data_IF_999645531662
#
_entry.id   IF_999645531662
#
_cell.length_a   1.000
_cell.length_b   1.000
_cell.length_c   1.000
_cell.angle_alpha   90.00
_cell.angle_beta   90.00
_cell.angle_gamma   90.00
#
_symmetry.space_group_name_H-M   'P 1'
#
loop_
_entity.id
_entity.type
_entity.pdbx_description
1 polymer ?
#
# COMPACT_ATOMS: atom_id res chain seq x y z
N UNK A 1 -0.02 -46.58 -46.50
CA UNK A 1 -0.56 -45.32 -46.60
C UNK A 1 -0.85 -44.88 -45.21
N UNK A 2 0.47 -44.27 -44.67
CA UNK A 2 0.65 -43.94 -43.13
C UNK A 2 0.29 -42.34 -43.04
N UNK A 3 -0.33 -42.41 -42.12
CA UNK A 3 -1.41 -40.55 -41.91
C UNK A 3 -0.47 -40.24 -40.59
N UNK A 4 0.88 -39.37 -40.78
CA UNK A 4 1.41 -38.52 -39.91
C UNK A 4 1.04 -37.49 -39.31
N UNK A 5 0.49 -37.94 -38.16
CA UNK A 5 -0.46 -36.89 -37.22
C UNK A 5 0.48 -35.94 -36.57
N UNK A 6 0.28 -34.66 -37.46
CA UNK A 6 0.95 -33.42 -36.83
C UNK A 6 0.42 -32.91 -35.76
N UNK A 7 1.83 -32.85 -34.41
CA UNK A 7 1.64 -32.36 -33.25
C UNK A 7 2.18 -30.90 -33.45
N UNK A 8 1.19 -29.91 -33.43
CA UNK A 8 1.05 -28.63 -32.80
C UNK A 8 2.00 -28.34 -31.74
N UNK A 9 2.71 -28.18 -31.82
CA UNK A 9 3.36 -27.30 -30.58
C UNK A 9 2.69 -25.78 -30.25
N UNK A 10 1.95 -25.46 -28.71
CA UNK A 10 1.68 -24.82 -28.67
C UNK A 10 2.69 -23.99 -27.97
N UNK A 11 3.63 -22.95 -28.48
CA UNK A 11 4.02 -21.65 -27.70
C UNK A 11 3.18 -20.91 -26.81
N UNK A 12 3.35 -21.34 -25.48
CA UNK A 12 2.96 -20.66 -24.57
C UNK A 12 3.97 -19.70 -24.70
N UNK A 13 3.38 -18.11 -25.34
CA UNK A 13 3.93 -17.07 -24.82
C UNK A 13 4.72 -17.14 -23.28
N UNK A 14 5.76 -16.96 -22.67
CA UNK A 14 6.22 -16.34 -21.55
C UNK A 14 5.65 -14.86 -21.65
N UNK A 15 4.66 -14.58 -21.02
CA UNK A 15 4.00 -12.91 -20.97
C UNK A 15 5.61 -12.69 -19.99
N UNK A 16 5.98 -11.45 -20.48
CA UNK A 16 7.16 -11.02 -19.81
C UNK A 16 6.53 -9.98 -18.22
N UNK A 17 7.09 -10.38 -17.73
CA UNK A 17 6.47 -10.32 -16.47
C UNK A 17 6.71 -8.38 -16.10
N UNK A 18 5.93 -7.33 -16.44
CA UNK A 18 6.10 -6.10 -15.90
C UNK A 18 6.64 -5.97 -14.82
N UNK A 19 7.88 -5.37 -14.76
CA UNK A 19 9.02 -4.97 -13.55
C UNK A 19 8.71 -3.06 -13.05
N UNK A 20 8.39 -2.47 -12.47
CA UNK A 20 8.38 -0.90 -12.03
C UNK A 20 10.08 -1.06 -12.28
N UNK A 21 10.90 0.67 -12.67
CA UNK A 21 12.47 0.56 -12.85
C UNK A 21 12.46 1.18 -10.74
N UNK A 22 13.38 1.00 -10.22
CA UNK A 22 13.85 1.44 -9.32
C UNK A 22 14.26 0.08 -8.38
N UNK A 23 14.20 0.78 -7.17
CA UNK A 23 14.80 -0.44 -5.79
C UNK A 23 14.26 -0.32 -4.35
N UNK A 24 14.09 -1.59 -3.92
CA UNK A 24 13.47 -1.98 -2.78
C UNK A 24 14.18 -1.29 -1.69
N UNK A 25 14.13 -0.26 -0.65
CA UNK A 25 14.98 0.85 0.38
C UNK A 25 14.13 1.00 1.01
N UNK A 26 14.62 0.70 3.21
CA UNK A 26 14.09 1.90 3.84
C UNK A 26 14.23 2.88 3.64
N UNK A 27 13.01 3.67 4.30
CA UNK A 27 13.02 5.05 4.24
C UNK A 27 14.22 5.93 5.46
N UNK A 28 14.48 6.69 5.47
CA UNK A 28 14.71 7.67 6.12
C UNK A 28 13.48 8.53 6.80
N UNK A 29 14.03 8.76 8.22
CA UNK A 29 12.78 9.36 9.28
C UNK A 29 13.33 10.97 8.55
N UNK A 30 12.15 11.54 8.60
CA UNK A 30 11.37 12.83 8.48
C UNK A 30 11.26 13.32 6.45
N UNK A 31 11.27 12.45 5.82
CA UNK A 31 10.87 13.04 4.41
C UNK A 31 9.60 12.57 5.16
N UNK A 32 8.94 14.12 3.87
CA UNK A 32 7.75 14.42 3.70
C UNK A 32 7.17 13.86 2.40
N UNK A 33 5.93 13.29 2.31
CA UNK A 33 4.91 12.48 1.23
C UNK A 33 3.47 12.94 1.37
N UNK A 34 2.72 12.01 0.60
CA UNK A 34 1.43 12.30 0.61
C UNK A 34 1.11 10.83 0.28
N UNK A 35 -0.67 11.30 0.34
CA UNK A 35 -1.40 10.00 -0.12
C UNK A 35 -2.50 10.53 -0.67
N UNK A 36 -3.33 10.19 -1.59
CA UNK A 36 -4.04 10.31 -3.10
C UNK A 36 -4.60 9.33 -3.22
N UNK A 37 -6.42 9.61 -3.38
CA UNK A 37 -7.05 8.90 -4.10
C UNK A 37 -6.98 9.15 -5.81
N UNK A 38 -6.79 10.52 -5.93
CA UNK A 38 -6.69 11.41 -7.25
C UNK A 38 -5.53 10.85 -7.92
N UNK A 39 -5.68 10.20 -9.35
CA UNK A 39 -4.52 9.68 -10.59
C UNK A 39 -3.82 11.11 -10.73
N UNK A 40 -2.28 10.73 -10.77
CA UNK A 40 -1.13 11.75 -10.98
C UNK A 40 -0.88 11.14 -12.12
N UNK A 41 -0.60 12.35 -12.81
CA UNK A 41 0.54 12.68 -13.93
C UNK A 41 1.54 13.00 -14.12
N UNK A 42 2.30 13.50 -15.44
CA UNK A 42 3.64 14.16 -14.86
C UNK A 42 3.86 15.60 -14.36
N UNK A 43 2.79 16.46 -14.79
CA UNK A 43 2.55 17.90 -13.69
C UNK A 43 2.27 17.89 -12.66
N UNK A 44 1.72 16.90 -12.09
CA UNK A 44 1.10 16.74 -10.62
C UNK A 44 2.14 16.28 -9.70
N UNK A 45 2.71 14.91 -10.43
CA UNK A 45 4.22 15.18 -9.40
C UNK A 45 5.53 15.85 -9.79
N UNK A 46 5.45 16.35 -10.36
CA UNK A 46 6.60 17.63 -10.75
C UNK A 46 6.43 18.48 -9.47
N UNK A 47 4.76 18.70 -9.56
CA UNK A 47 4.36 19.89 -8.59
C UNK A 47 4.70 19.45 -7.12
N UNK A 48 4.45 18.22 -6.91
CA UNK A 48 4.87 17.61 -5.46
C UNK A 48 6.36 17.83 -5.38
N UNK A 49 7.37 17.19 -6.54
CA UNK A 49 8.71 17.44 -6.01
C UNK A 49 9.29 18.50 -5.70
N UNK A 50 8.55 19.72 -6.67
CA UNK A 50 8.79 21.59 -6.31
C UNK A 50 8.32 21.81 -4.42
N UNK A 51 7.14 20.91 -4.21
CA UNK A 51 6.91 21.04 -2.92
C UNK A 51 7.51 20.18 -1.88
N UNK A 52 8.63 19.92 -2.30
CA UNK A 52 9.57 19.10 -1.50
C UNK A 52 9.09 17.76 -0.73
N UNK A 53 7.74 16.96 -1.17
CA UNK A 53 7.65 15.65 -1.22
C UNK A 53 8.64 14.88 -1.96
N UNK A 54 8.93 13.47 -1.12
CA UNK A 54 9.91 12.41 -1.55
C UNK A 54 9.22 11.73 -2.12
N UNK A 55 7.89 11.54 -1.30
CA UNK A 55 7.08 9.61 -1.71
C UNK A 55 5.32 10.04 -1.83
N UNK A 56 4.88 8.69 -2.52
CA UNK A 56 3.32 9.21 -2.18
C UNK A 56 2.74 7.66 -1.50
N UNK A 57 2.11 7.71 -1.77
CA UNK A 57 1.07 6.21 -1.64
C UNK A 57 -0.35 6.45 -2.83
N UNK A 58 -0.56 5.21 -3.09
CA UNK A 58 -1.52 5.07 -4.24
C UNK A 58 -2.48 4.11 -4.03
N UNK A 59 -3.73 4.03 -3.97
CA UNK A 59 -4.87 3.49 -3.89
C UNK A 59 -4.90 2.16 -4.59
N UNK A 60 -5.03 1.00 -4.52
CA UNK A 60 -5.44 -0.29 -5.41
C UNK A 60 -7.04 -1.11 -4.09
N UNK A 61 -7.75 -1.92 -5.97
CA UNK A 61 -9.06 -2.21 -5.25
C UNK A 61 -8.60 -2.86 -4.62
N UNK A 62 -10.21 -3.20 -3.43
CA UNK A 62 -10.29 -4.11 -2.94
C UNK A 62 -10.99 -5.47 -3.33
N UNK A 63 -11.16 -5.02 -4.49
CA UNK A 63 -12.05 -6.09 -5.88
C UNK A 63 -11.51 -6.43 -6.32
N UNK A 64 -11.53 -8.22 -7.22
CA UNK A 64 -11.03 -8.36 -8.10
C UNK A 64 -10.06 -7.47 -9.69
N UNK A 65 -10.99 -6.47 -9.50
CA UNK A 65 -10.84 -5.14 -10.53
C UNK A 65 -10.48 -4.59 -10.04
N UNK A 66 -9.17 -3.74 -10.69
CA UNK A 66 -8.74 -2.01 -10.37
C UNK A 66 -9.55 -1.11 -11.26
N UNK A 67 -10.31 -0.13 -10.48
CA UNK A 67 -11.01 1.18 -10.96
C UNK A 67 -10.18 2.11 -12.04
N UNK A 68 -11.10 2.42 -12.87
CA UNK A 68 -9.76 3.73 -13.70
C UNK A 68 -9.07 5.08 -12.71
N UNK A 69 -9.67 5.00 -11.26
CA UNK A 69 -8.75 5.62 -10.60
C UNK A 69 -7.75 5.46 -9.77
N UNK A 70 -8.25 3.68 -9.29
CA UNK A 70 -6.83 3.26 -9.03
C UNK A 70 -5.29 3.54 -9.63
N UNK A 71 -4.48 2.72 -9.23
CA UNK A 71 -2.41 2.97 -9.60
C UNK A 71 -2.59 2.04 -10.69
N UNK A 72 -2.24 2.29 -11.43
CA UNK A 72 -2.26 1.50 -12.91
C UNK A 72 -0.41 1.71 -13.17
N UNK A 73 0.21 0.99 -13.76
CA UNK A 73 1.44 0.84 -14.19
C UNK A 73 2.00 2.00 -14.78
N UNK A 74 1.10 2.49 -15.77
CA UNK A 74 1.56 3.63 -16.32
C UNK A 74 1.84 5.03 -15.67
N UNK A 75 1.23 5.16 -14.42
CA UNK A 75 1.10 6.02 -13.35
C UNK A 75 1.98 6.23 -12.64
N UNK A 76 2.12 4.54 -11.66
CA UNK A 76 3.48 4.58 -11.14
C UNK A 76 4.59 4.42 -12.10
N UNK A 77 5.36 4.06 -12.76
CA UNK A 77 6.07 4.87 -13.88
C UNK A 77 6.22 6.31 -13.59
N UNK A 78 5.33 6.83 -13.86
CA UNK A 78 5.41 8.49 -13.98
C UNK A 78 5.90 9.44 -12.94
N UNK A 79 5.50 8.15 -11.58
CA UNK A 79 5.44 8.50 -10.31
C UNK A 79 7.19 8.80 -9.83
N UNK A 80 7.64 7.23 -10.49
CA UNK A 80 8.98 7.57 -9.90
C UNK A 80 9.82 7.54 -10.91
N UNK A 81 9.36 8.24 -12.32
CA UNK A 81 9.91 8.94 -13.06
C UNK A 81 10.35 10.54 -12.64
N UNK A 82 9.42 10.83 -11.68
CA UNK A 82 9.65 12.11 -11.08
C UNK A 82 10.40 12.17 -9.71
N UNK A 83 10.75 10.88 -9.34
CA UNK A 83 11.30 11.21 -8.66
C UNK A 83 10.84 11.02 -6.74
N UNK A 84 9.88 10.47 -7.12
CA UNK A 84 9.32 10.42 -6.10
C UNK A 84 9.07 8.49 -6.15
N UNK A 85 9.46 8.03 -4.47
CA UNK A 85 9.00 6.72 -3.46
C UNK A 85 7.82 6.71 -3.74
N UNK A 86 7.47 5.27 -3.90
CA UNK A 86 5.68 4.58 -4.30
C UNK A 86 5.76 3.32 -2.98
N UNK A 87 4.33 3.78 -2.64
CA UNK A 87 4.06 2.33 -2.08
C UNK A 87 2.05 2.29 -2.41
N UNK A 88 2.08 0.92 -2.39
CA UNK A 88 1.01 0.77 -2.65
C UNK A 88 -0.38 0.98 -0.81
N UNK A 89 -1.65 1.28 -1.07
CA UNK A 89 -2.03 0.81 -0.04
C UNK A 89 -3.59 0.56 -0.65
N UNK A 90 -4.14 -0.32 -0.19
CA UNK A 90 -5.53 -0.65 -0.39
C UNK A 90 -7.09 -0.10 0.26
N UNK A 91 -7.64 -0.04 -0.69
CA UNK A 91 -8.77 0.74 -0.40
C UNK A 91 -9.60 -0.05 0.73
N UNK A 92 -10.16 0.96 2.03
CA UNK A 92 -10.92 0.46 2.84
C UNK A 92 -12.28 0.25 2.45
N UNK A 93 -13.39 -0.17 2.91
CA UNK A 93 -14.92 -0.35 3.29
C UNK A 93 -15.84 0.45 3.07
N UNK A 94 -16.63 0.45 2.96
CA UNK A 94 -17.63 1.81 3.49
C UNK A 94 -17.73 1.94 5.13
N UNK A 95 -17.86 3.19 5.88
CA UNK A 95 -18.09 3.30 6.97
C UNK A 95 -19.62 2.55 7.63
N UNK A 96 -18.38 1.91 8.92
CA UNK A 96 -19.91 0.84 9.41
C UNK A 96 -19.81 -0.55 8.96
N UNK A 97 -19.02 -0.90 8.11
CA UNK A 97 -18.47 -2.10 7.71
C UNK A 97 -18.19 -3.36 8.83
N UNK A 98 -18.16 -4.48 8.20
CA UNK A 98 -18.02 -5.73 9.39
C UNK A 98 -16.78 -6.42 8.94
N UNK A 99 -15.83 -6.54 9.21
CA UNK A 99 -14.55 -7.59 8.72
C UNK A 99 -15.10 -9.06 9.18
N UNK A 100 -14.42 -9.80 8.38
CA UNK A 100 -14.37 -11.38 8.38
C UNK A 100 -12.86 -11.92 7.95
N UNK A 101 -12.74 -13.08 8.72
CA UNK A 101 -11.39 -14.02 8.14
C UNK A 101 -11.44 -13.90 6.66
N UNK A 102 -12.69 -14.41 6.18
CA UNK A 102 -12.89 -14.63 4.81
C UNK A 102 -12.74 -13.53 4.21
N UNK A 103 -12.92 -12.44 4.29
CA UNK A 103 -12.94 -11.05 3.54
C UNK A 103 -11.43 -10.56 3.49
N UNK A 104 -10.65 -10.90 5.04
CA UNK A 104 -9.15 -10.46 5.17
C UNK A 104 -8.79 -11.78 3.78
N UNK A 105 -8.50 -12.81 3.75
CA UNK A 105 -8.61 -13.63 2.76
C UNK A 105 -8.38 -13.00 1.50
N UNK A 106 -9.53 -12.78 1.09
CA UNK A 106 -10.11 -12.13 -0.19
C UNK A 106 -9.41 -10.70 -0.57
N UNK A 107 -9.27 -9.89 0.25
CA UNK A 107 -8.70 -8.34 -0.07
C UNK A 107 -7.32 -8.66 0.38
N UNK A 108 -6.74 -9.49 1.12
CA UNK A 108 -5.21 -9.20 0.50
C UNK A 108 -4.55 -10.42 -0.28
N UNK A 109 -5.23 -10.89 -0.93
CA UNK A 109 -5.15 -11.76 -2.32
C UNK A 109 -5.16 -10.63 -3.41
N UNK A 110 -6.43 -10.11 -3.70
CA UNK A 110 -6.36 -9.10 -4.22
C UNK A 110 -5.58 -7.48 -4.39
N UNK A 111 -5.31 -7.13 -3.01
CA UNK A 111 -4.13 -6.58 -3.05
C UNK A 111 -2.31 -6.95 -3.40
N UNK A 112 -2.54 -8.37 -3.06
CA UNK A 112 -1.02 -8.90 -3.91
C UNK A 112 -0.95 -8.48 -4.95
N UNK A 113 -2.44 -9.18 -5.94
CA UNK A 113 -2.38 -9.44 -7.13
C UNK A 113 -2.16 -8.53 -7.93
N UNK A 114 -2.98 -6.87 -7.85
CA UNK A 114 -3.05 -5.58 -8.17
C UNK A 114 -1.41 -5.25 -7.79
N UNK A 115 -0.75 -5.28 -7.05
CA UNK A 115 0.73 -4.76 -6.81
C UNK A 115 1.59 -5.74 -7.55
N UNK A 116 1.03 -6.90 -7.67
CA UNK A 116 1.85 -7.78 -8.49
C UNK A 116 1.91 -7.46 -10.25
N UNK A 117 0.37 -6.95 -10.61
CA UNK A 117 0.34 -6.79 -11.81
C UNK A 117 0.57 -5.45 -12.09
N UNK A 118 0.72 -4.15 -11.53
CA UNK A 118 1.52 -3.03 -11.95
C UNK A 118 3.02 -3.17 -11.57
N UNK A 119 3.55 -4.32 -11.51
CA UNK A 119 4.59 -4.36 -11.64
C UNK A 119 5.68 -4.03 -10.23
N UNK A 120 5.38 -4.00 -9.16
CA UNK A 120 6.03 -4.26 -7.76
C UNK A 120 6.92 -4.94 -7.58
N UNK A 121 8.37 -4.70 -7.19
CA UNK A 121 9.30 -6.10 -6.89
C UNK A 121 8.76 -6.57 -5.56
N UNK A 122 8.89 -7.71 -5.08
CA UNK A 122 8.58 -8.32 -3.59
C UNK A 122 9.36 -6.92 -2.83
N UNK A 123 9.11 -7.69 -1.68
CA UNK A 123 10.05 -6.60 -0.41
C UNK A 123 9.79 -5.23 0.12
N UNK A 124 8.65 -4.72 -0.98
CA UNK A 124 7.96 -2.90 -0.03
C UNK A 124 6.77 -3.59 0.77
N UNK A 125 6.31 -2.43 1.52
CA UNK A 125 5.44 -2.64 2.07
C UNK A 125 3.86 -2.35 1.02
N UNK A 126 3.04 -2.81 1.44
CA UNK A 126 1.31 -3.15 0.99
C UNK A 126 0.74 -2.69 2.05
N UNK A 127 0.05 -1.98 1.98
CA UNK A 127 -0.61 -1.28 2.87
C UNK A 127 -2.16 -1.39 3.34
N UNK A 128 -2.43 -2.06 4.59
CA UNK A 128 -4.12 -2.32 4.64
C UNK A 128 -4.57 -1.34 5.22
N UNK A 129 -6.15 -0.53 4.77
CA UNK A 129 -6.16 0.47 5.19
C UNK A 129 -7.32 0.08 6.37
N UNK A 130 -7.19 -0.43 7.21
CA UNK A 130 -8.20 -0.23 8.76
C UNK A 130 -8.70 0.89 9.34
N UNK A 131 -9.87 1.39 8.83
CA UNK A 131 -10.70 2.82 9.35
C UNK A 131 -12.16 2.03 9.43
N UNK A 132 -12.60 2.71 9.96
CA UNK A 132 -14.69 2.84 9.96
C UNK A 132 -15.27 1.69 9.77
N UNK A 133 -14.53 0.72 10.76
CA UNK A 133 -15.05 -0.40 11.71
C UNK A 133 -16.13 -1.02 12.00
N UNK A 134 -17.42 -1.13 12.07
CA UNK A 134 -18.47 -1.11 12.79
C UNK A 134 -18.12 -1.11 14.00
N UNK A 135 -18.37 -0.05 15.19
CA UNK A 135 -18.29 -0.37 16.77
C UNK A 135 -18.58 -1.09 17.49
N UNK A 136 -19.76 -2.05 17.11
CA UNK A 136 -19.95 -3.26 17.64
C UNK A 136 -19.30 -4.31 16.94
N UNK A 137 -18.21 -4.56 16.64
CA UNK A 137 -17.27 -5.77 15.93
C UNK A 137 -16.72 -6.28 17.22
N UNK A 138 -16.00 -7.49 17.20
CA UNK A 138 -15.28 -7.67 18.52
C UNK A 138 -14.04 -7.92 17.75
N UNK A 139 -13.31 -7.55 18.41
CA UNK A 139 -11.55 -7.18 18.43
C UNK A 139 -11.38 -8.08 17.78
N UNK A 140 -11.37 -9.54 18.12
CA UNK A 140 -10.95 -11.20 17.33
C UNK A 140 -11.37 -11.04 16.59
N UNK A 141 -12.51 -10.74 15.60
CA UNK A 141 -12.64 -10.61 14.54
C UNK A 141 -11.99 -9.74 13.66
N UNK A 142 -11.74 -8.13 14.11
CA UNK A 142 -10.94 -7.38 13.68
C UNK A 142 -9.59 -8.05 13.36
N UNK A 143 -9.00 -8.47 14.16
CA UNK A 143 -7.34 -9.11 14.48
C UNK A 143 -7.62 -10.62 13.53
N UNK A 144 -8.55 -11.56 13.21
CA UNK A 144 -8.76 -12.43 12.58
C UNK A 144 -8.82 -11.89 10.51
N UNK A 145 -9.67 -10.92 10.43
CA UNK A 145 -9.28 -10.02 9.46
C UNK A 145 -8.40 -9.25 8.98
N UNK A 146 -7.05 -8.71 9.67
CA UNK A 146 -6.07 -8.71 9.96
C UNK A 146 -4.56 -9.21 9.16
N UNK A 147 -5.04 -10.32 9.74
CA UNK A 147 -3.85 -11.32 10.19
C UNK A 147 -4.08 -12.25 8.87
N UNK A 148 -5.17 -12.33 8.49
CA UNK A 148 -5.81 -12.81 7.11
C UNK A 148 -4.82 -12.38 6.00
N UNK A 149 -5.26 -11.05 5.75
CA UNK A 149 -5.02 -9.68 4.84
C UNK A 149 -3.20 -9.87 4.40
N UNK A 150 -2.75 -10.03 6.27
CA UNK A 150 -1.48 -9.71 6.39
C UNK A 150 -0.63 -11.40 5.66
N UNK A 151 -1.44 -12.38 5.65
CA UNK A 151 -0.67 -13.62 5.23
C UNK A 151 -0.59 -13.76 3.66
N UNK A 152 -1.75 -13.07 3.18
CA UNK A 152 -1.77 -13.56 1.48
C UNK A 152 -0.87 -12.52 0.61
N UNK A 153 -0.52 -11.20 1.25
CA UNK A 153 0.18 -10.43 1.38
C UNK A 153 1.85 -10.51 1.29
N UNK A 154 2.05 -10.93 2.54
CA UNK A 154 3.54 -12.02 2.89
C UNK A 154 3.29 -13.17 1.97
N UNK A 155 2.79 -13.90 1.53
CA UNK A 155 2.99 -15.13 0.77
C UNK A 155 3.37 -14.68 -0.35
N UNK A 156 2.98 -13.62 -1.03
CA UNK A 156 3.45 -12.93 -2.38
C UNK A 156 4.54 -11.90 -2.24
N UNK A 157 5.37 -12.56 -1.06
CA UNK A 157 6.35 -11.73 -1.13
C UNK A 157 6.81 -10.26 -0.70
N UNK A 158 5.61 -9.59 -0.52
CA UNK A 158 5.52 -8.48 0.25
C UNK A 158 5.82 -8.32 1.50
N UNK A 159 5.64 -6.79 2.36
CA UNK A 159 5.63 -6.61 3.88
C UNK A 159 4.53 -6.03 3.69
N UNK A 160 3.14 -6.55 4.90
CA UNK A 160 2.20 -6.34 4.99
C UNK A 160 2.64 -4.89 6.34
N UNK A 161 1.69 -3.99 5.75
CA UNK A 161 1.89 -2.73 6.66
C UNK A 161 -0.14 -2.64 7.06
N UNK A 162 -0.31 -2.14 8.18
CA UNK A 162 -1.67 -1.28 8.25
C UNK A 162 -1.46 -0.01 8.83
N UNK A 163 -2.43 0.74 7.94
CA UNK A 163 -3.08 2.07 8.35
C UNK A 163 -4.13 2.08 9.14
N UNK A 164 -3.74 2.53 10.97
CA UNK A 164 -4.36 2.46 11.75
C UNK A 164 -5.77 4.05 11.53
N UNK A 165 -6.69 4.06 11.01
CA UNK A 165 -7.54 5.22 11.66
C UNK A 165 -8.83 5.19 12.17
N UNK A 166 -9.16 5.99 12.06
CA UNK A 166 -10.35 6.34 12.99
C UNK A 166 -11.41 5.00 13.06
N UNK A 167 -11.74 4.82 14.31
CA UNK A 167 -12.92 3.50 14.68
C UNK A 167 -11.63 2.64 13.83
N UNK A 168 -10.75 2.16 14.17
CA UNK A 168 -9.65 0.82 13.70
C UNK A 168 -10.45 -0.44 14.99
N UNK A 169 -11.30 0.02 15.79
CA UNK A 169 -11.70 -0.46 17.05
C UNK A 169 -10.31 -1.37 18.22
N UNK A 170 -9.21 -1.72 17.24
CA UNK A 170 -8.27 -2.23 18.33
C UNK A 170 -7.73 -1.03 19.26
N UNK A 171 -7.10 -1.77 20.28
CA UNK A 171 -6.52 -1.24 21.34
C UNK A 171 -4.85 -1.21 20.84
N UNK A 172 -3.86 0.03 21.31
CA UNK A 172 -2.43 -0.49 20.65
C UNK A 172 -1.94 -1.47 21.22
N UNK A 173 -2.36 -2.29 22.50
CA UNK A 173 -1.74 -3.60 22.87
C UNK A 173 -2.29 -4.53 21.79
N UNK A 174 -2.99 -4.50 21.46
CA UNK A 174 -3.63 -5.37 20.61
C UNK A 174 -3.00 -5.62 18.74
N UNK A 175 -2.70 -4.24 18.46
CA UNK A 175 -2.30 -3.86 17.53
C UNK A 175 -0.62 -4.71 17.69
N UNK A 176 0.01 -4.11 18.47
CA UNK A 176 1.15 -4.65 18.61
C UNK A 176 1.68 -6.04 18.82
N UNK A 177 0.71 -6.77 20.13
CA UNK A 177 0.57 -8.15 20.50
C UNK A 177 -0.25 -8.90 19.39
N UNK A 178 -1.15 -9.10 19.08
CA UNK A 178 -2.01 -9.83 18.11
C UNK A 178 -2.18 -9.68 16.60
N UNK A 179 -1.52 -8.29 15.82
CA UNK A 179 -1.29 -8.17 14.55
C UNK A 179 -0.43 -9.10 13.98
N UNK A 180 0.21 -9.64 13.11
CA UNK A 180 0.88 -10.14 12.33
C UNK A 180 1.59 -9.30 11.17
N UNK A 181 1.80 -8.27 11.71
CA UNK A 181 2.98 -7.37 10.76
C UNK A 181 3.69 -6.32 12.00
N UNK A 182 5.19 -5.74 11.32
CA UNK A 182 5.82 -4.85 12.04
C UNK A 182 5.75 -3.42 11.63
N UNK A 183 4.73 -3.38 10.37
CA UNK A 183 4.57 -1.90 10.23
C UNK A 183 3.41 -1.21 10.53
N UNK A 184 3.02 0.01 11.02
CA UNK A 184 2.25 0.88 11.04
C UNK A 184 2.47 1.92 10.66
N UNK A 185 1.32 2.41 9.68
CA UNK A 185 1.05 4.05 9.87
C UNK A 185 -0.23 4.35 10.49
N UNK A 186 0.37 5.58 11.05
CA UNK A 186 -0.91 6.39 12.21
C UNK A 186 -1.32 7.55 10.74
N UNK A 187 -2.82 7.89 11.33
CA UNK A 187 -3.71 8.22 10.79
C UNK A 187 -3.58 9.49 11.68
N UNK A 188 -3.87 10.89 10.71
CA UNK A 188 -4.21 12.42 11.45
C UNK A 188 -5.22 12.24 12.29
N UNK A 189 -6.24 11.09 12.26
CA UNK A 189 -7.35 10.92 13.81
C UNK A 189 -6.71 10.54 14.69
N UNK A 190 -7.12 10.54 16.06
CA UNK A 190 -7.21 10.19 17.42
C UNK A 190 -7.41 8.60 17.18
N UNK A 191 -6.03 8.17 17.20
CA UNK A 191 -5.79 6.70 17.50
C UNK A 191 -4.95 6.10 18.15
N UNK A 192 -4.99 4.86 19.06
CA UNK A 192 -4.44 4.62 19.86
C UNK A 192 -2.93 4.58 19.87
N UNK A 193 -2.02 4.26 20.69
CA UNK A 193 -0.30 4.64 20.82
C UNK A 193 -0.09 3.01 20.72
N UNK A 194 0.65 2.74 20.33
CA UNK A 194 1.06 1.29 19.40
C UNK A 194 2.51 1.02 20.70
N UNK A 195 2.29 0.27 21.77
CA UNK A 195 3.41 0.21 23.00
C UNK A 195 4.41 -0.37 22.46
N UNK A 196 5.58 0.03 22.94
CA UNK A 196 6.82 -0.83 22.85
C UNK A 196 7.55 -0.53 21.63
N UNK A 197 6.59 -0.21 20.44
CA UNK A 197 6.91 -0.10 18.92
C UNK A 197 6.93 0.91 18.26
N UNK A 198 5.24 1.56 18.88
CA UNK A 198 5.28 2.96 17.76
C UNK A 198 4.60 3.22 16.64
N UNK A 199 5.00 4.01 15.65
CA UNK A 199 4.50 4.18 13.62
C UNK A 199 6.01 4.62 13.02
N UNK A 200 5.76 3.72 11.96
CA UNK A 200 6.99 4.42 11.16
C UNK A 200 6.60 5.18 9.69
N UNK A 201 5.12 5.19 9.85
CA UNK A 201 4.61 6.91 9.23
C UNK A 201 3.65 7.37 9.90
N UNK A 202 3.12 8.72 9.85
CA UNK A 202 2.00 9.48 10.52
C UNK A 202 1.47 10.33 9.60
N UNK A 203 0.25 10.51 9.32
CA UNK A 203 -0.65 11.26 8.34
C UNK A 203 -0.79 11.91 9.28
N UNK A 204 -0.72 13.46 8.20
CA UNK A 204 -1.52 14.68 9.24
C UNK A 204 -2.55 15.05 8.38
N UNK A 205 -3.97 15.17 8.37
CA UNK A 205 -5.26 15.92 6.99
C UNK A 205 -4.80 17.47 7.52
N UNK A 206 -5.22 17.91 6.33
CA UNK A 206 -4.89 19.46 5.83
C UNK A 206 -5.78 19.62 4.90
N UNK A 207 -7.11 20.46 5.59
CA UNK A 207 -8.20 20.53 4.89
C UNK A 207 -7.80 21.22 3.88
N UNK A 208 -8.04 20.63 2.46
CA UNK A 208 -8.41 21.70 1.51
C UNK A 208 -6.81 21.94 0.46
N UNK A 209 -5.74 20.58 1.43
CA UNK A 209 -4.17 20.62 0.34
C UNK A 209 -4.35 19.70 -0.56
N UNK A 210 -4.25 20.44 -1.58
CA UNK A 210 -3.84 19.96 -3.17
C UNK A 210 -2.59 20.27 -3.53
N UNK A 211 -2.54 19.19 -4.53
CA UNK A 211 -1.93 19.36 -5.49
C UNK A 211 -2.09 19.68 -6.99
N UNK A 212 -2.26 20.68 -7.51
CA UNK A 212 -3.32 20.93 -8.61
C UNK A 212 -4.70 21.14 -8.23
N UNK A 213 -4.94 20.26 -8.95
CA UNK A 213 -6.79 19.93 -8.59
C UNK A 213 -6.93 18.62 -7.35
N UNK A 214 -5.83 17.92 -7.44
CA UNK A 214 -6.05 16.54 -6.82
C UNK A 214 -5.22 16.60 -5.16
N UNK A 215 -6.55 16.84 -4.39
CA UNK A 215 -6.45 16.91 -2.82
C UNK A 215 -5.66 15.35 -2.33
N UNK A 216 -4.76 16.01 -1.46
CA UNK A 216 -3.81 14.83 -0.73
C UNK A 216 -4.01 14.99 1.36
N UNK A 217 -3.81 14.25 1.26
CA UNK A 217 -3.04 13.90 3.01
C UNK A 217 -1.72 13.48 3.25
N UNK A 218 -1.09 14.83 3.71
CA UNK A 218 0.15 14.52 3.94
C UNK A 218 0.85 13.66 4.65
N UNK A 219 1.88 12.96 4.33
CA UNK A 219 2.35 12.07 5.52
C UNK A 219 3.50 12.58 5.60
N UNK A 220 4.51 11.92 7.07
CA UNK A 220 5.89 11.88 7.16
C UNK A 220 5.95 10.56 7.75
N UNK A 221 7.51 10.19 7.40
CA UNK A 221 8.15 9.00 7.60
C UNK A 221 8.43 9.06 8.80
N UNK A 222 8.65 8.31 9.91
CA UNK A 222 9.93 8.18 10.89
C UNK A 222 9.97 6.50 11.26
N UNK A 223 11.00 6.71 12.52
CA UNK A 223 11.41 6.08 12.56
C UNK A 223 11.00 4.97 13.95
N UNK A 224 10.77 3.68 14.27
CA UNK A 224 9.62 2.80 15.09
C UNK A 224 11.20 2.67 16.48
N UNK A 225 10.67 2.53 17.08
CA UNK A 225 11.60 2.06 18.77
C UNK A 225 12.46 1.04 18.69
N UNK A 226 12.13 0.57 17.21
CA UNK A 226 12.96 -0.60 17.10
C UNK A 226 14.35 -0.19 16.21
N UNK A 227 13.96 0.95 15.46
CA UNK A 227 15.34 1.14 14.64
C UNK A 227 14.26 0.71 13.09
N UNK A 228 13.27 0.86 12.69
CA UNK A 228 12.73 0.35 11.63
C UNK A 228 11.81 1.65 11.36
N UNK A 229 11.48 1.73 9.77
CA UNK A 229 11.03 2.32 9.06
C UNK A 229 10.24 1.75 7.71
N UNK A 230 9.54 2.27 6.89
CA UNK A 230 8.87 1.53 5.64
C UNK A 230 9.51 1.62 5.07
N UNK A 231 9.41 0.19 4.17
CA UNK A 231 9.69 -0.50 2.37
C UNK A 231 9.39 0.42 1.52
N UNK A 232 9.50 0.83 0.67
CA UNK A 232 8.76 1.52 -0.03
C UNK A 232 9.99 1.34 -2.09
N UNK A 233 9.37 1.18 -2.63
CA UNK A 233 9.97 1.26 -4.42
C UNK A 233 10.64 2.73 -4.15
N UNK A 234 12.18 2.67 -4.14
CA UNK A 234 12.65 4.12 -4.77
C UNK A 234 13.10 4.50 -6.13
N UNK A 235 12.77 5.79 -6.78
CA UNK A 235 12.84 5.54 -7.80
C UNK A 235 14.52 5.40 -8.52
N UNK A 236 14.56 4.91 -9.95
CA UNK A 236 16.52 4.85 -9.64
C UNK A 236 17.20 6.59 -10.07
N UNK A 237 17.90 6.19 -9.20
CA UNK A 237 19.11 7.06 -9.07
C UNK A 237 19.54 7.80 -10.42
N UNK A 238 18.81 8.90 -10.94
CA UNK A 238 19.60 9.55 -12.22
C UNK A 238 21.29 9.14 -12.43
N UNK A 239 21.54 7.82 -13.22
CA UNK A 239 23.18 8.07 -13.63
C UNK A 239 23.50 9.61 -14.18
N UNK A 240 24.09 10.42 -13.31
CA UNK A 240 24.62 11.85 -13.53
C UNK A 240 26.05 11.16 -14.61
#
# INVERSE_FOLDING_TARGET
MGAEKRISASSSACEATVTLPGSVTSASPGLHGFDTNGVLGDASCRAAKARGFSFCLRYVSRGERQSASDLSEGEARTILDAGLALMPVQHVARDGWTPSKALGTVYGRNAAAHTLSIGFPPGINVWLDLEGVKPSTSHRVVIDYCNAWFAEVASAGFAPGVYIGARAVLTGEEIFWRLQTTHFWRSGSKVPDIPHRGYQMIQKIIKGDKIGSIEIDRNLTVMDSFGQSVLWLSPQSAVA
#
